data_IF_784787165297
#
_entry.id   IF_784787165297
#
_cell.length_a   1.000
_cell.length_b   1.000
_cell.length_c   1.000
_cell.angle_alpha   90.00
_cell.angle_beta   90.00
_cell.angle_gamma   90.00
#
_symmetry.space_group_name_H-M   'P 1'
#
loop_
_entity.id
_entity.type
_entity.pdbx_description
1 polymer ?
#
# COMPACT_ATOMS: atom_id res chain seq x y z
N UNK A 1 -13.81 -8.99 7.59
CA UNK A 1 -13.70 -9.63 5.76
C UNK A 1 -12.47 -10.34 5.35
N UNK A 2 -12.62 -11.35 4.82
CA UNK A 2 -11.09 -11.48 4.38
C UNK A 2 -10.28 -10.69 3.24
N UNK A 3 -9.15 -10.54 3.02
CA UNK A 3 -8.28 -9.78 2.43
C UNK A 3 -7.11 -10.46 1.80
N UNK A 4 -6.74 -9.62 0.81
CA UNK A 4 -5.16 -10.34 0.59
C UNK A 4 -4.15 -9.87 0.82
N UNK A 5 -3.39 -10.26 1.88
CA UNK A 5 -2.02 -9.89 1.98
C UNK A 5 -0.80 -9.70 1.33
N UNK A 6 0.12 -8.92 1.04
CA UNK A 6 0.97 -8.85 0.33
C UNK A 6 2.54 -7.99 1.07
N UNK A 7 3.45 -8.97 1.12
CA UNK A 7 4.68 -8.29 2.04
C UNK A 7 5.91 -8.41 0.83
N UNK A 8 6.00 -7.33 0.36
CA UNK A 8 7.08 -6.85 -0.05
C UNK A 8 8.56 -7.02 0.42
N UNK A 9 9.86 -6.47 -0.49
CA UNK A 9 11.44 -6.50 -0.15
C UNK A 9 11.16 -5.52 1.26
N UNK A 10 10.84 -4.62 1.55
CA UNK A 10 11.56 -3.62 2.68
C UNK A 10 11.44 -4.10 3.55
N UNK A 11 12.50 -3.22 4.67
CA UNK A 11 12.83 -3.34 5.77
C UNK A 11 11.79 -3.29 6.95
N UNK A 12 11.49 -4.39 7.64
CA UNK A 12 10.99 -3.92 8.86
C UNK A 12 9.64 -3.70 8.80
N UNK A 13 8.76 -4.37 7.72
CA UNK A 13 7.45 -4.99 7.69
C UNK A 13 6.96 -4.92 9.34
N UNK A 14 5.66 -4.24 9.11
CA UNK A 14 4.58 -4.39 10.43
C UNK A 14 3.86 -5.58 10.49
N UNK A 15 4.78 -6.89 10.56
CA UNK A 15 4.39 -8.18 10.83
C UNK A 15 3.62 -8.58 11.66
N UNK A 16 3.93 -7.69 13.40
CA UNK A 16 3.32 -7.94 14.60
C UNK A 16 2.40 -7.03 14.71
N UNK A 17 1.73 -6.37 13.88
CA UNK A 17 0.55 -6.08 13.55
C UNK A 17 -0.31 -6.65 12.59
N UNK A 18 0.25 -7.54 12.17
CA UNK A 18 -0.66 -8.56 11.21
C UNK A 18 -1.28 -9.37 11.59
N UNK A 19 -2.54 -9.96 11.36
CA UNK A 19 -3.35 -10.73 12.07
C UNK A 19 -4.01 -11.33 10.52
N UNK A 20 -3.90 -12.68 10.38
CA UNK A 20 -4.47 -13.49 8.86
C UNK A 20 -5.91 -14.29 9.96
N UNK A 21 -6.25 -14.49 8.98
CA UNK A 21 -7.26 -15.33 8.85
C UNK A 21 -7.73 -16.50 7.55
N UNK A 22 -8.19 -17.95 8.15
CA UNK A 22 -8.68 -18.77 7.43
C UNK A 22 -8.80 -18.28 5.80
N UNK A 23 -9.61 -17.45 5.64
CA UNK A 23 -10.03 -17.16 4.15
C UNK A 23 -8.94 -16.38 3.88
N UNK A 24 -8.18 -15.47 4.28
CA UNK A 24 -7.06 -14.53 4.00
C UNK A 24 -5.80 -15.26 2.91
N UNK A 25 -5.86 -14.23 1.61
CA UNK A 25 -4.68 -14.71 0.68
C UNK A 25 -3.39 -14.48 1.63
N UNK A 26 -2.38 -15.25 1.24
CA UNK A 26 -1.16 -14.92 1.78
C UNK A 26 0.28 -14.61 0.72
N UNK A 27 0.69 -13.68 0.31
CA UNK A 27 1.51 -13.18 -0.97
C UNK A 27 2.85 -12.85 0.15
N UNK A 28 4.19 -13.09 -0.35
CA UNK A 28 5.49 -12.78 -0.05
C UNK A 28 6.08 -12.16 -1.62
N UNK A 29 6.88 -11.16 -1.59
CA UNK A 29 7.41 -10.98 -2.55
C UNK A 29 8.56 -10.58 -2.40
N UNK A 30 9.41 -11.36 -3.08
CA UNK A 30 10.98 -11.33 -2.78
C UNK A 30 11.41 -11.57 -1.77
N UNK A 31 12.04 -10.84 -0.69
CA UNK A 31 12.71 -10.97 0.18
C UNK A 31 11.34 -10.71 1.85
N UNK A 32 10.14 -10.46 1.23
CA UNK A 32 9.06 -10.15 1.96
C UNK A 32 8.15 -11.53 1.95
N UNK A 33 8.92 -12.74 1.16
CA UNK A 33 8.32 -13.98 1.14
C UNK A 33 8.89 -14.23 2.70
N UNK A 34 10.62 -14.29 2.96
CA UNK A 34 11.51 -14.70 3.64
C UNK A 34 10.77 -13.93 4.94
N UNK A 35 10.79 -12.73 4.94
CA UNK A 35 10.14 -12.21 6.44
C UNK A 35 8.92 -12.70 6.71
N UNK A 36 7.79 -13.23 6.14
CA UNK A 36 6.52 -13.80 6.73
C UNK A 36 6.38 -14.77 7.12
N UNK A 37 7.34 -16.03 6.06
CA UNK A 37 7.96 -17.14 6.54
C UNK A 37 8.30 -17.34 8.10
N UNK A 38 9.50 -16.59 8.38
CA UNK A 38 10.12 -16.26 9.84
C UNK A 38 9.49 -15.44 10.77
N UNK A 39 8.77 -14.81 10.96
CA UNK A 39 7.63 -14.58 11.55
C UNK A 39 6.15 -15.60 11.84
N UNK A 40 6.49 -16.38 11.01
CA UNK A 40 5.52 -17.85 11.57
C UNK A 40 4.46 -17.84 10.48
N UNK A 41 4.32 -17.08 9.25
CA UNK A 41 2.99 -17.31 8.34
C UNK A 41 3.43 -18.51 7.25
N UNK A 42 2.38 -18.93 6.96
CA UNK A 42 2.48 -19.95 5.48
C UNK A 42 2.01 -19.04 4.54
N UNK A 43 2.79 -19.62 3.21
CA UNK A 43 2.53 -18.03 2.12
C UNK A 43 1.56 -19.21 1.52
N UNK A 44 0.46 -18.49 0.65
CA UNK A 44 -0.30 -19.52 -0.14
C UNK A 44 0.68 -19.07 -1.48
N UNK A 45 1.33 -17.78 -1.63
CA UNK A 45 2.02 -17.52 -3.01
C UNK A 45 3.39 -16.93 -2.51
N UNK A 46 4.49 -17.03 -3.38
CA UNK A 46 5.59 -16.35 -3.49
C UNK A 46 5.62 -15.54 -4.78
N UNK A 47 6.35 -14.62 -5.10
CA UNK A 47 6.56 -13.94 -6.27
C UNK A 47 8.15 -13.17 -6.34
N UNK A 48 8.79 -13.65 -7.37
CA UNK A 48 10.18 -12.66 -7.37
C UNK A 48 11.17 -13.47 -8.13
N UNK A 49 12.00 -12.73 -8.34
CA UNK A 49 13.75 -13.58 -9.39
C UNK A 49 14.09 -13.78 -8.12
N UNK A 50 13.91 -13.53 -6.54
CA UNK A 50 15.21 -14.01 -5.44
C UNK A 50 16.27 -13.63 -5.65
N UNK A 51 16.75 -12.60 -5.97
CA UNK A 51 18.33 -12.34 -6.33
C UNK A 51 18.63 -12.07 -4.90
N UNK A 52 17.67 -11.13 -4.28
CA UNK A 52 17.98 -10.96 -2.59
C UNK A 52 17.55 -11.54 -2.01
N UNK A 53 17.71 -13.04 -1.78
CA UNK A 53 17.58 -14.32 -0.82
C UNK A 53 18.56 -15.14 -1.19
N UNK A 54 19.50 -15.39 -0.41
CA UNK A 54 20.61 -16.39 -0.28
C UNK A 54 19.83 -18.03 -0.87
N UNK A 55 20.78 -18.88 -1.11
CA UNK A 55 19.98 -20.04 -1.95
C UNK A 55 19.53 -20.88 -0.52
N UNK A 56 19.85 -20.56 0.64
CA UNK A 56 19.25 -21.43 1.64
C UNK A 56 17.88 -20.79 2.11
N UNK A 57 17.56 -19.34 1.90
CA UNK A 57 16.61 -18.81 2.28
C UNK A 57 15.43 -18.97 0.99
N UNK A 58 16.30 -19.20 0.09
CA UNK A 58 15.05 -20.10 -1.10
C UNK A 58 14.33 -20.90 -1.01
N UNK A 59 15.19 -21.83 -0.88
CA UNK A 59 14.73 -23.56 -0.13
C UNK A 59 13.82 -23.21 0.99
N UNK A 60 13.88 -22.40 2.00
CA UNK A 60 13.41 -21.88 2.78
C UNK A 60 11.52 -21.47 2.49
N UNK A 61 11.79 -20.72 1.66
CA UNK A 61 10.39 -19.66 1.24
C UNK A 61 9.97 -21.17 0.26
N UNK A 62 10.57 -22.02 -0.63
CA UNK A 62 10.02 -23.07 -0.99
C UNK A 62 9.39 -23.95 -0.63
N UNK A 63 9.57 -24.43 0.88
CA UNK A 63 9.36 -25.22 1.79
C UNK A 63 7.83 -24.65 2.61
N UNK A 64 7.74 -23.31 2.63
CA UNK A 64 6.96 -23.21 3.26
C UNK A 64 5.57 -21.95 2.55
N UNK A 65 5.81 -22.13 1.37
CA UNK A 65 5.14 -21.31 0.01
C UNK A 65 4.29 -22.64 -0.89
N UNK A 66 2.79 -22.67 -0.86
CA UNK A 66 1.86 -23.43 -1.63
C UNK A 66 2.71 -23.53 -2.81
N UNK A 67 2.40 -22.25 -3.69
CA UNK A 67 3.05 -22.05 -4.98
C UNK A 67 4.06 -20.97 -5.19
N UNK A 68 4.89 -21.11 -5.86
CA UNK A 68 5.80 -20.34 -6.22
C UNK A 68 6.07 -19.71 -7.34
N UNK A 69 6.15 -18.57 -7.24
CA UNK A 69 6.32 -18.06 -9.14
C UNK A 69 7.49 -17.46 -9.59
N UNK A 70 8.68 -18.27 -9.70
CA UNK A 70 9.81 -17.39 -10.15
C UNK A 70 9.76 -16.80 -11.38
N UNK A 71 10.55 -15.79 -11.55
CA UNK A 71 10.33 -14.95 -12.95
C UNK A 71 12.32 -14.91 -13.16
N UNK A 72 12.46 -14.63 -14.55
CA UNK A 72 14.23 -13.40 -14.35
C UNK A 72 14.15 -12.58 -14.09
N UNK A 73 15.18 -11.98 -13.82
CA UNK A 73 15.50 -10.78 -13.47
C UNK A 73 15.47 -9.83 -14.70
N UNK A 74 15.86 -9.76 -15.48
CA UNK A 74 15.42 -9.37 -16.45
C UNK A 74 13.78 -9.62 -17.01
N UNK A 75 12.94 -8.16 -16.46
CA UNK A 75 11.58 -7.95 -17.08
C UNK A 75 10.99 -6.78 -17.02
N UNK A 76 9.81 -6.06 -17.84
CA UNK A 76 9.33 -5.27 -17.89
C UNK A 76 8.61 -5.01 -16.42
N UNK A 77 8.19 -5.51 -15.54
CA UNK A 77 7.31 -5.35 -14.36
C UNK A 77 8.21 -5.56 -13.64
N UNK A 78 8.10 -5.18 -12.44
CA UNK A 78 8.25 -5.78 -10.84
C UNK A 78 7.77 -6.40 -10.39
N UNK A 79 8.45 -7.38 -9.15
CA UNK A 79 7.57 -8.25 -8.60
C UNK A 79 6.73 -7.95 -7.85
N UNK A 80 6.53 -6.73 -7.24
CA UNK A 80 5.35 -6.30 -6.62
C UNK A 80 4.17 -6.09 -8.15
N UNK A 81 4.34 -5.71 -9.16
CA UNK A 81 3.16 -5.27 -10.08
C UNK A 81 3.09 -6.91 -10.40
N UNK A 82 3.58 -7.79 -10.31
CA UNK A 82 3.40 -9.37 -10.94
C UNK A 82 2.39 -9.87 -9.65
N UNK A 83 2.51 -9.46 -8.58
CA UNK A 83 1.74 -10.26 -7.83
C UNK A 83 0.80 -9.51 -7.40
N UNK A 84 0.47 -7.83 -7.90
CA UNK A 84 -0.89 -7.67 -8.34
C UNK A 84 -1.65 -7.80 -9.37
N UNK A 85 -1.09 -8.42 -10.73
CA UNK A 85 -1.77 -8.65 -11.84
C UNK A 85 -2.09 -9.68 -11.46
N UNK A 86 -1.55 -10.93 -10.67
CA UNK A 86 -2.15 -11.95 -10.35
C UNK A 86 -2.68 -12.01 -9.19
N UNK A 87 -3.23 -11.35 -8.23
CA UNK A 87 -4.18 -10.61 -7.30
C UNK A 87 -5.81 -10.03 -8.11
N UNK A 88 -5.55 -9.55 -9.51
CA UNK A 88 -6.30 -9.39 -10.48
C UNK A 88 -6.89 -10.36 -10.72
N UNK A 89 -6.48 -11.02 -11.60
CA UNK A 89 -6.66 -12.82 -11.70
C UNK A 89 -8.00 -13.67 -11.36
N UNK A 90 -6.73 -13.18 -10.41
CA UNK A 90 -7.95 -14.78 -8.98
C UNK A 90 -8.68 -14.55 -7.90
N UNK A 91 -8.03 -13.40 -7.87
CA UNK A 91 -8.80 -12.64 -6.55
C UNK A 91 -9.70 -11.43 -6.20
N UNK A 92 -9.81 -10.86 -7.52
CA UNK A 92 -10.72 -9.87 -7.89
C UNK A 92 -11.86 -9.47 -7.12
N UNK A 93 -12.47 -10.33 -6.56
CA UNK A 93 -13.54 -10.34 -5.23
C UNK A 93 -13.26 -10.34 -4.01
N UNK A 94 -11.75 -9.74 -3.34
CA UNK A 94 -11.73 -9.32 -2.43
C UNK A 94 -11.23 -7.80 -2.69
N UNK A 95 -12.04 -7.29 -1.25
CA UNK A 95 -12.18 -5.83 -1.19
C UNK A 95 -11.14 -4.98 -0.45
N UNK A 96 -9.74 -5.51 -0.34
CA UNK A 96 -8.78 -5.38 0.35
C UNK A 96 -7.83 -5.88 0.11
N UNK A 97 -6.56 -5.41 0.02
CA UNK A 97 -5.26 -5.61 -0.45
C UNK A 97 -4.50 -4.94 0.12
N UNK A 98 -4.07 -5.64 1.48
CA UNK A 98 -2.87 -4.84 2.22
C UNK A 98 -1.64 -5.66 2.05
N UNK A 99 -0.81 -4.20 1.88
CA UNK A 99 0.71 -4.58 1.65
C UNK A 99 1.47 -3.55 2.64
N UNK A 100 2.57 -4.79 3.51
CA UNK A 100 3.70 -4.57 4.02
C UNK A 100 4.67 -4.32 3.18
N UNK A 101 5.76 -3.47 3.78
CA UNK A 101 7.04 -3.34 3.39
C UNK A 101 7.56 -2.85 2.19
N UNK A 102 6.18 -1.90 2.08
CA UNK A 102 6.67 -1.40 0.32
C UNK A 102 6.56 0.55 0.20
N UNK A 103 6.42 0.96 1.44
CA UNK A 103 7.15 2.50 1.70
C UNK A 103 7.94 2.84 2.08
N UNK A 104 8.86 1.91 1.70
CA UNK A 104 10.41 2.51 1.43
C UNK A 104 11.38 2.74 2.78
N UNK A 105 11.32 1.92 3.69
CA UNK A 105 12.20 0.94 4.45
C UNK A 105 13.37 0.80 3.96
N UNK A 106 14.73 1.37 4.19
CA UNK A 106 15.90 0.79 3.85
C UNK A 106 16.44 1.67 2.74
N UNK A 107 15.91 3.13 2.31
CA UNK A 107 16.90 4.36 1.69
C UNK A 107 16.84 3.81 0.15
N UNK A 108 15.92 3.13 -0.33
CA UNK A 108 15.50 2.75 -1.92
C UNK A 108 14.55 3.72 -1.85
N UNK A 109 14.45 5.08 -2.12
CA UNK A 109 13.12 5.70 -2.73
C UNK A 109 12.76 5.82 -4.11
N UNK A 110 13.77 5.17 -4.86
CA UNK A 110 13.33 4.73 -6.00
C UNK A 110 12.19 4.06 -6.26
N UNK A 111 12.15 2.47 -5.47
CA UNK A 111 11.10 1.53 -5.23
C UNK A 111 10.22 2.69 -4.63
N UNK A 112 10.08 3.29 -3.61
CA UNK A 112 9.09 3.94 -2.35
C UNK A 112 7.85 4.97 -3.95
N UNK A 113 8.84 5.73 -4.70
CA UNK A 113 8.13 6.40 -5.74
C UNK A 113 7.60 5.17 -7.04
N UNK A 114 8.36 3.66 -7.32
CA UNK A 114 7.71 3.05 -8.51
C UNK A 114 6.24 2.44 -7.62
N UNK A 115 6.37 2.28 -6.33
CA UNK A 115 5.08 1.58 -5.45
C UNK A 115 4.34 2.27 -5.44
N UNK A 116 4.46 3.81 -4.82
CA UNK A 116 3.22 4.88 -5.32
C UNK A 116 2.81 5.21 -6.36
N UNK A 117 3.59 5.17 -7.30
CA UNK A 117 3.32 5.72 -8.69
C UNK A 117 2.54 4.44 -9.36
N UNK A 118 2.30 3.14 -9.28
CA UNK A 118 1.58 1.88 -9.47
C UNK A 118 -0.08 2.15 -9.61
N UNK A 119 -0.27 3.12 -8.89
CA UNK A 119 -2.12 3.44 -9.21
C UNK A 119 -2.27 4.05 -10.46
N UNK A 120 -1.10 4.72 -10.93
CA UNK A 120 -1.36 5.74 -12.17
C UNK A 120 -1.06 4.71 -13.66
N UNK A 121 -1.01 3.54 -13.44
CA UNK A 121 -1.03 2.84 -14.27
C UNK A 121 -2.43 2.12 -14.64
N UNK A 122 -3.01 2.28 -15.90
CA UNK A 122 -4.31 1.88 -16.35
C UNK A 122 -5.01 0.51 -15.90
N UNK A 123 -3.96 -0.31 -15.67
CA UNK A 123 -4.16 -1.81 -15.27
C UNK A 123 -4.50 -2.14 -14.08
N UNK A 124 -3.55 -0.83 -13.30
CA UNK A 124 -4.41 -1.08 -11.58
C UNK A 124 -5.75 -0.67 -11.54
N UNK A 125 -6.76 0.54 -12.10
CA UNK A 125 -7.23 1.55 -12.35
C UNK A 125 -8.22 0.71 -11.33
N UNK A 126 -8.93 -0.45 -11.37
CA UNK A 126 -9.99 -1.06 -10.51
C UNK A 126 -9.56 -1.78 -9.38
N UNK A 127 -8.33 -1.62 -8.93
CA UNK A 127 -7.98 -2.03 -7.33
C UNK A 127 -7.59 -0.55 -6.20
N UNK A 128 -7.52 0.82 -7.16
CA UNK A 128 -6.77 1.82 -6.74
C UNK A 128 -7.16 1.54 -5.17
N UNK A 129 -8.80 1.98 -4.59
CA UNK A 129 -8.77 2.38 -3.53
C UNK A 129 -8.98 0.84 -2.53
N UNK A 130 -8.82 -0.16 -3.65
CA UNK A 130 -8.55 -1.57 -2.48
C UNK A 130 -7.40 -1.56 -1.62
N UNK A 131 -6.20 -0.67 -2.32
CA UNK A 131 -5.00 -0.84 -2.10
C UNK A 131 -4.63 -0.22 -0.81
N UNK A 132 -4.24 -0.97 0.01
CA UNK A 132 -4.03 -0.45 1.43
C UNK A 132 -2.51 -0.45 2.12
N UNK A 133 -1.67 0.40 2.00
CA UNK A 133 -0.48 0.11 2.46
C UNK A 133 0.15 0.74 3.96
N UNK A 134 0.98 -0.69 4.78
CA UNK A 134 0.89 -0.15 5.78
C UNK A 134 2.25 -1.09 6.35
N UNK A 135 2.67 -0.05 7.09
CA UNK A 135 3.95 -0.18 7.72
C UNK A 135 3.65 0.26 9.37
N UNK A 136 4.67 0.14 10.31
CA UNK A 136 4.49 0.53 11.71
C UNK A 136 3.65 1.57 12.14
N UNK A 137 4.40 2.61 11.64
CA UNK A 137 3.73 4.13 12.05
C UNK A 137 3.19 4.47 11.33
N UNK A 138 3.15 4.46 9.95
CA UNK A 138 2.72 4.98 8.73
C UNK A 138 1.48 4.05 7.66
N UNK A 139 0.57 4.24 7.30
CA UNK A 139 -0.72 3.89 6.62
C UNK A 139 -0.81 5.23 5.06
N UNK A 140 -1.09 4.31 3.98
CA UNK A 140 -1.50 5.07 3.11
C UNK A 140 -2.69 3.81 2.13
N UNK A 141 -3.48 5.15 1.55
CA UNK A 141 -4.47 4.66 1.10
C UNK A 141 -4.84 5.47 -0.67
N UNK A 142 -5.83 5.29 -1.39
CA UNK A 142 -5.52 6.06 -2.75
C UNK A 142 -7.08 6.16 -2.85
N UNK A 143 -7.34 7.61 -3.61
CA UNK A 143 -8.41 7.99 -3.84
C UNK A 143 -8.84 8.55 -5.17
N UNK A 144 -10.08 7.76 -6.13
CA UNK A 144 -10.15 8.45 -7.33
C UNK A 144 -11.23 9.51 -6.90
N UNK A 145 -11.69 9.96 -8.06
CA UNK A 145 -12.63 11.18 -8.38
C UNK A 145 -13.99 10.66 -7.14
N UNK A 146 -14.29 11.97 -6.15
CA UNK A 146 -15.81 11.58 -5.44
C UNK A 146 -15.69 11.97 -4.27
N UNK A 147 -16.74 11.62 -3.56
CA UNK A 147 -16.97 12.00 -2.50
C UNK A 147 -16.53 11.43 -0.81
N UNK A 148 -15.59 11.45 0.07
CA UNK A 148 -14.82 10.01 0.82
C UNK A 148 -14.57 10.43 1.88
N UNK A 149 -14.88 9.83 3.10
CA UNK A 149 -14.76 9.73 4.50
C UNK A 149 -13.61 9.35 4.71
N UNK A 150 -12.40 9.85 5.34
CA UNK A 150 -11.75 9.26 5.96
C UNK A 150 -11.78 9.42 7.87
N UNK A 151 -11.24 7.73 8.09
CA UNK A 151 -10.87 7.99 9.29
C UNK A 151 -9.87 7.85 9.75
N UNK A 152 -9.19 8.03 11.03
CA UNK A 152 -8.27 7.77 11.74
C UNK A 152 -7.67 6.03 12.28
N UNK A 153 -7.22 5.18 11.41
CA UNK A 153 -6.91 4.08 11.39
C UNK A 153 -5.97 3.60 12.52
N UNK A 154 -5.59 4.41 13.07
CA UNK A 154 -4.24 4.04 13.76
C UNK A 154 -3.90 4.87 15.00
N UNK A 155 -5.15 6.06 15.42
CA UNK A 155 -5.04 7.18 15.77
C UNK A 155 -3.22 7.66 15.92
N UNK A 156 -3.67 7.90 14.58
CA UNK A 156 -2.47 8.75 14.14
C UNK A 156 -2.67 9.89 14.34
N UNK A 157 -1.26 10.64 14.45
CA UNK A 157 -1.26 11.96 14.60
C UNK A 157 -1.71 13.43 13.59
N UNK A 158 -0.69 12.50 12.61
CA UNK A 158 -0.82 13.75 11.23
C UNK A 158 -1.36 12.96 9.93
N UNK A 159 -2.18 13.63 9.42
CA UNK A 159 -2.58 13.44 7.93
C UNK A 159 -1.92 14.33 7.13
N UNK A 160 -1.19 13.50 5.86
CA UNK A 160 -1.07 14.29 4.40
C UNK A 160 -1.88 13.51 3.31
N UNK A 161 -2.15 14.97 2.63
CA UNK A 161 -3.66 14.71 1.33
C UNK A 161 -2.39 15.08 0.42
N UNK A 162 -1.97 14.63 -0.52
CA UNK A 162 -1.03 14.55 -2.02
C UNK A 162 -1.42 14.30 -2.73
N UNK A 163 -1.75 15.29 -4.22
CA UNK A 163 -2.32 14.99 -4.90
C UNK A 163 -0.84 13.99 -5.55
N UNK A 164 -1.18 12.54 -6.78
CA UNK A 164 0.00 12.73 -7.75
C UNK A 164 -0.21 13.03 -8.68
N UNK A 165 -1.63 13.63 -9.22
CA UNK A 165 -1.57 14.36 -11.05
C UNK A 165 -2.58 15.58 -10.28
N UNK A 166 -2.66 16.47 -11.20
CA UNK A 166 -2.88 18.04 -11.09
C UNK A 166 -4.69 17.27 -10.77
N UNK A 167 -5.57 18.02 -10.10
CA UNK A 167 -7.00 17.95 -9.11
C UNK A 167 -7.64 19.34 -9.17
N UNK A 168 -9.09 19.11 -9.69
CA UNK A 168 -9.64 19.67 -9.78
C UNK A 168 -10.74 19.88 -9.15
N UNK A 169 -11.41 20.98 -8.37
CA UNK A 169 -12.64 21.40 -7.03
C UNK A 169 -12.12 20.56 -5.72
N UNK A 170 -10.72 20.47 -5.43
CA UNK A 170 -10.45 19.87 -4.36
C UNK A 170 -10.94 20.63 -2.78
N UNK A 171 -11.41 19.39 -2.09
CA UNK A 171 -12.23 20.10 -1.11
C UNK A 171 -11.29 19.25 0.33
N UNK A 172 -11.30 19.85 1.37
CA UNK A 172 -11.32 19.19 2.74
C UNK A 172 -11.90 19.90 4.03
N UNK A 173 -12.91 19.16 4.46
CA UNK A 173 -13.46 19.52 5.30
C UNK A 173 -13.47 18.49 6.81
N UNK A 174 -13.58 19.34 7.97
CA UNK A 174 -13.07 18.67 8.97
C UNK A 174 -12.35 18.46 9.82
N UNK A 175 -11.03 18.56 8.78
CA UNK A 175 -9.65 18.68 9.75
C UNK A 175 -9.17 19.97 10.42
N UNK A 176 -8.25 20.27 10.97
CA UNK A 176 -7.89 21.36 11.40
C UNK A 176 -7.26 22.22 10.41
N UNK A 177 -6.75 22.16 9.34
CA UNK A 177 -6.45 22.62 8.14
C UNK A 177 -7.83 22.15 7.05
N UNK A 178 -8.72 23.47 7.36
CA UNK A 178 -9.73 22.91 6.18
C UNK A 178 -9.11 23.42 4.44
N UNK A 179 -9.84 22.54 3.45
CA UNK A 179 -9.39 23.64 2.22
C UNK A 179 -10.80 23.95 1.18
N UNK A 180 -11.37 24.76 1.05
CA UNK A 180 -12.55 24.99 0.28
C UNK A 180 -11.88 24.89 -1.07
N UNK A 181 -12.92 24.57 -1.60
CA UNK A 181 -12.99 23.79 -3.14
C UNK A 181 -11.89 24.59 -4.24
N UNK A 182 -11.08 24.12 -4.49
CA UNK A 182 -9.74 25.01 -5.24
C UNK A 182 -8.94 24.08 -6.15
N UNK A 183 -8.79 23.93 -7.20
CA UNK A 183 -7.79 23.67 -8.58
C UNK A 183 -6.37 23.21 -8.07
N UNK A 184 -5.55 22.61 -8.33
CA UNK A 184 -4.12 22.40 -8.44
C UNK A 184 -3.85 21.83 -10.12
N UNK A 185 -2.98 23.28 -10.76
CA UNK A 185 -2.41 22.24 -11.96
C UNK A 185 -1.03 21.78 -11.83
N UNK A 186 -0.98 21.09 -10.99
CA UNK A 186 0.56 20.66 -10.76
C UNK A 186 0.56 19.73 -9.62
N UNK A 187 1.28 18.54 -9.27
CA UNK A 187 1.06 17.70 -7.79
C UNK A 187 1.57 18.83 -6.72
N UNK A 188 0.74 18.19 -5.62
CA UNK A 188 1.10 19.03 -4.60
C UNK A 188 0.53 18.25 -3.33
N UNK A 189 1.59 18.08 -2.57
CA UNK A 189 1.43 17.90 -1.18
C UNK A 189 0.88 18.97 -0.21
N UNK A 190 -0.32 18.47 0.37
CA UNK A 190 -0.95 19.25 1.66
C UNK A 190 -0.42 17.97 3.13
N UNK A 191 0.88 18.58 3.48
CA UNK A 191 1.58 18.08 4.58
C UNK A 191 0.98 18.43 6.11
N UNK A 192 1.29 17.34 6.83
CA UNK A 192 0.78 17.84 9.07
C UNK A 192 -0.46 18.30 8.83
N UNK A 193 -1.67 17.68 8.29
CA UNK A 193 -2.77 17.51 9.03
C UNK A 193 -3.25 17.08 10.04
N UNK A 194 -4.20 17.87 10.79
CA UNK A 194 -4.61 16.64 11.90
C UNK A 194 -6.43 16.36 11.77
N UNK A 195 -6.50 15.51 12.45
CA UNK A 195 -8.36 15.21 12.94
C UNK A 195 -8.13 16.17 14.29
N UNK A 196 -9.49 16.91 14.35
CA UNK A 196 -10.16 17.80 14.95
C UNK A 196 -10.86 16.73 16.26
N UNK A 197 -10.18 16.49 17.71
CA UNK A 197 -10.54 15.85 18.75
C UNK A 197 -12.04 15.12 18.81
N UNK A 198 -12.85 16.16 18.44
CA UNK A 198 -13.94 16.74 18.55
C UNK A 198 -14.86 15.90 17.23
N UNK A 199 -14.43 15.67 16.30
CA UNK A 199 -15.02 15.38 14.84
C UNK A 199 -14.21 14.39 14.23
N UNK A 200 -14.21 13.07 14.57
CA UNK A 200 -13.64 11.66 14.12
C UNK A 200 -13.25 11.35 12.81
N UNK A 201 -14.22 12.69 11.50
CA UNK A 201 -14.11 12.08 10.57
C UNK A 201 -13.40 13.43 9.33
N UNK A 202 -12.74 13.16 8.56
CA UNK A 202 -12.19 14.48 7.70
C UNK A 202 -12.75 14.19 6.25
N UNK A 203 -13.49 14.77 5.74
CA UNK A 203 -14.39 14.95 4.25
C UNK A 203 -13.48 15.50 3.65
N UNK A 204 -13.52 14.21 2.32
CA UNK A 204 -12.24 14.87 1.26
C UNK A 204 -12.91 14.86 -0.08
N UNK A 205 -12.99 15.48 -0.90
CA UNK A 205 -13.98 15.41 -2.23
C UNK A 205 -13.09 16.39 -3.58
N UNK A 206 -13.38 15.53 -4.58
CA UNK A 206 -12.52 16.33 -5.90
C UNK A 206 -13.01 15.63 -7.10
N UNK A 207 -13.01 16.26 -8.35
CA UNK A 207 -13.89 15.91 -9.41
C UNK A 207 -12.77 15.56 -10.47
N UNK A 208 -11.59 15.62 -10.03
CA UNK A 208 -10.94 14.67 -11.29
C UNK A 208 -9.31 14.60 -10.50
N UNK A 209 -8.68 13.66 -11.07
CA UNK A 209 -7.29 13.15 -10.32
C UNK A 209 -7.36 12.41 -9.61
N UNK A 210 -6.04 12.21 -9.07
CA UNK A 210 -6.04 10.39 -8.13
C UNK A 210 -4.89 11.42 -6.78
N UNK A 211 -4.96 10.58 -5.78
CA UNK A 211 -5.04 11.68 -4.87
C UNK A 211 -4.45 10.49 -3.75
N UNK A 212 -3.31 10.38 -2.73
CA UNK A 212 -3.08 9.29 -1.73
C UNK A 212 -2.92 10.15 -0.37
N UNK A 213 -3.98 9.33 0.54
CA UNK A 213 -3.63 9.83 1.99
C UNK A 213 -2.90 9.07 2.82
N UNK A 214 -1.87 9.63 3.63
CA UNK A 214 -0.63 8.68 4.41
C UNK A 214 -1.04 9.40 5.49
N UNK A 215 -1.48 8.36 6.69
CA UNK A 215 -1.49 8.69 7.80
C UNK A 215 -0.10 8.91 8.26
N UNK A 216 0.36 9.28 9.66
CA UNK A 216 1.78 8.92 10.00
C UNK A 216 1.48 9.12 12.05
N UNK A 217 2.12 8.25 12.74
CA UNK A 217 2.43 8.69 14.32
C UNK A 217 3.35 8.88 14.94
N UNK A 218 4.52 9.53 13.65
CA UNK A 218 5.72 10.23 14.19
C UNK A 218 5.55 11.72 13.94
N UNK A 219 6.64 12.86 14.93
CA UNK A 219 6.80 13.87 15.05
C UNK A 219 7.79 14.10 13.79
N UNK A 220 8.30 13.38 13.21
CA UNK A 220 9.39 13.34 11.99
C UNK A 220 9.88 12.52 11.31
#
# INVERSE_FOLDING_TARGET
>A
MAKVIICAGGPNPALDQLRIKEEDIVIGVDRGAYRLIKAGFTLTHAFGDFDSVSASELVFIEEHTQTLHRYPSEKDDTDLQLALLYVLEHYSQYETIAIYGALGGGGRVDHFLANIWLVLEPRFENIVEKLHFIEAQHQARFYQPGYHQLLNPSQAKYLSIISLTPVSSWQIKGAKYNLPAKDFKTPTALISNEFIPTHPVIELSFTKGMIVVMWGQDDH
#
